data_IF_724934694105
#
_entry.id   IF_724934694105
#
_cell.length_a   1.000
_cell.length_b   1.000
_cell.length_c   1.000
_cell.angle_alpha   90.00
_cell.angle_beta   90.00
_cell.angle_gamma   90.00
#
_symmetry.space_group_name_H-M   'P 1'
#
loop_
_entity.id
_entity.type
_entity.pdbx_description
1 polymer ?
#
# COMPACT_ATOMS: atom_id res chain seq x y z
N UNK A 1 0.31 12.90 -21.20
CA UNK A 1 0.58 14.41 -20.84
C UNK A 1 0.47 15.54 -21.15
N UNK A 2 -0.06 17.05 -21.19
CA UNK A 2 -0.39 17.86 -21.79
C UNK A 2 0.97 18.58 -22.17
N UNK A 3 2.73 18.11 -21.05
CA UNK A 3 3.92 18.40 -21.41
C UNK A 3 4.70 17.20 -22.28
N UNK A 4 4.44 16.63 -22.69
CA UNK A 4 5.42 15.92 -23.29
C UNK A 4 5.35 16.69 -24.98
N UNK A 5 6.90 16.02 -25.73
CA UNK A 5 7.43 17.31 -26.37
C UNK A 5 7.71 16.40 -27.70
N UNK A 6 7.89 16.98 -29.10
CA UNK A 6 8.69 16.49 -30.17
C UNK A 6 9.72 16.24 -29.42
N UNK A 7 10.32 14.60 -30.29
CA UNK A 7 11.81 14.26 -30.71
C UNK A 7 12.83 15.90 -31.20
N UNK A 8 13.88 16.25 -30.38
CA UNK A 8 14.94 17.38 -30.18
C UNK A 8 14.41 18.84 -30.09
N UNK A 9 13.21 18.73 -29.07
CA UNK A 9 12.31 19.94 -28.48
C UNK A 9 13.10 20.06 -27.22
N UNK A 10 13.39 21.32 -27.01
CA UNK A 10 14.36 21.68 -25.78
C UNK A 10 13.27 21.60 -24.49
N UNK A 11 13.53 20.92 -23.76
CA UNK A 11 13.42 20.69 -22.23
C UNK A 11 13.76 21.21 -21.37
N UNK A 12 12.76 22.14 -20.17
CA UNK A 12 13.34 22.72 -19.13
C UNK A 12 14.10 22.04 -18.43
N UNK A 13 15.64 22.10 -18.65
CA UNK A 13 17.12 21.67 -17.76
C UNK A 13 16.44 22.03 -16.07
N UNK A 14 15.52 22.86 -15.74
CA UNK A 14 15.33 22.25 -14.13
C UNK A 14 14.45 21.52 -14.14
N UNK A 15 13.39 20.42 -14.94
CA UNK A 15 12.28 20.19 -14.78
C UNK A 15 13.04 18.14 -14.92
N UNK A 16 12.23 17.47 -14.46
CA UNK A 16 11.98 16.08 -14.98
C UNK A 16 11.87 16.13 -16.68
N UNK A 17 12.77 15.55 -17.14
CA UNK A 17 13.05 15.24 -18.51
C UNK A 17 11.69 14.45 -18.52
N UNK A 18 11.18 14.76 -20.01
CA UNK A 18 10.08 13.80 -20.55
C UNK A 18 10.24 13.07 -21.44
N UNK A 19 9.93 11.98 -22.00
CA UNK A 19 9.73 11.11 -23.20
C UNK A 19 9.38 12.04 -24.51
N UNK A 20 9.56 11.73 -25.37
CA UNK A 20 9.03 11.96 -26.81
C UNK A 20 8.34 11.44 -27.03
N UNK A 21 7.76 11.61 -28.27
CA UNK A 21 6.79 10.67 -28.73
C UNK A 21 7.39 9.41 -29.82
N UNK A 22 8.08 10.21 -30.11
CA UNK A 22 9.19 8.81 -30.71
C UNK A 22 10.04 7.94 -30.05
N UNK A 23 10.71 8.36 -28.77
CA UNK A 23 10.82 7.25 -27.62
C UNK A 23 9.76 6.49 -26.92
N UNK A 24 8.77 7.00 -26.95
CA UNK A 24 7.53 6.24 -26.40
C UNK A 24 6.95 5.30 -27.36
N UNK A 25 6.89 5.44 -28.54
CA UNK A 25 6.15 4.29 -29.77
C UNK A 25 7.66 3.39 -29.75
N UNK A 26 8.84 4.41 -29.69
CA UNK A 26 10.19 3.48 -29.63
C UNK A 26 10.01 1.89 -28.74
N UNK A 27 9.72 2.25 -28.02
CA UNK A 27 9.64 1.55 -26.08
C UNK A 27 8.37 0.49 -26.45
N UNK A 28 7.02 1.05 -26.85
CA UNK A 28 6.09 0.25 -26.84
C UNK A 28 6.10 -0.63 -28.09
N UNK A 29 6.76 -0.42 -29.31
CA UNK A 29 6.74 -1.68 -30.36
C UNK A 29 7.62 -2.65 -29.97
N UNK A 30 8.54 -2.04 -29.23
CA UNK A 30 9.05 -3.49 -28.45
C UNK A 30 8.40 -4.77 -27.83
N UNK A 31 7.60 -4.39 -27.30
CA UNK A 31 6.48 -5.58 -26.90
C UNK A 31 6.75 -5.55 -25.37
N UNK A 32 7.45 -5.13 -24.73
CA UNK A 32 8.33 -5.23 -23.24
C UNK A 32 7.77 -4.02 -22.30
N UNK A 33 7.58 -3.07 -23.17
CA UNK A 33 6.82 -1.62 -22.24
C UNK A 33 5.72 -1.09 -22.32
N UNK A 34 4.80 -1.61 -21.48
CA UNK A 34 3.34 -0.75 -21.50
C UNK A 34 3.24 0.56 -20.81
N UNK A 35 2.77 1.45 -21.54
CA UNK A 35 1.83 2.83 -21.47
C UNK A 35 0.46 3.29 -20.80
N UNK A 36 0.90 3.46 -19.14
CA UNK A 36 -0.71 3.64 -18.77
C UNK A 36 -1.02 4.77 -18.89
N UNK A 37 -2.51 5.21 -18.12
CA UNK A 37 -2.54 6.94 -18.16
C UNK A 37 -2.16 7.53 -16.77
N UNK A 38 -1.93 8.60 -16.86
CA UNK A 38 -1.09 9.38 -15.59
C UNK A 38 -1.70 10.90 -15.73
N UNK A 39 -2.67 10.93 -16.24
CA UNK A 39 -3.65 11.87 -16.47
C UNK A 39 -2.83 12.94 -17.45
N UNK A 40 -4.10 13.52 -17.89
CA UNK A 40 -3.48 14.20 -19.13
C UNK A 40 -2.59 15.49 -18.65
N UNK A 41 -3.71 16.63 -17.67
CA UNK A 41 -3.24 17.86 -17.02
C UNK A 41 -3.47 17.94 -16.20
N UNK A 42 -4.16 16.83 -15.09
CA UNK A 42 -4.17 16.73 -13.55
C UNK A 42 -3.38 16.39 -12.55
N UNK A 43 -2.03 16.49 -12.77
CA UNK A 43 -0.84 16.34 -12.11
C UNK A 43 -0.40 17.37 -11.68
N UNK A 44 -0.94 17.96 -11.32
CA UNK A 44 -0.91 19.32 -10.11
C UNK A 44 -1.83 19.51 -8.98
N UNK A 45 -1.14 21.00 -8.02
CA UNK A 45 -2.09 20.70 -6.80
C UNK A 45 -2.85 22.15 -6.95
N UNK A 46 -3.80 22.13 -6.30
CA UNK A 46 -5.19 22.86 -6.38
C UNK A 46 -5.73 23.31 -4.86
N UNK A 47 -5.37 24.85 -4.53
CA UNK A 47 -5.70 24.85 -2.78
C UNK A 47 -5.02 23.62 -2.43
N UNK A 48 -3.83 23.65 -2.14
CA UNK A 48 -3.20 22.36 -1.64
C UNK A 48 -3.74 21.02 -1.94
N UNK A 49 -4.46 20.60 -3.23
CA UNK A 49 -5.29 18.88 -2.95
C UNK A 49 -4.89 19.02 -4.79
N UNK A 50 -4.22 17.79 -4.56
CA UNK A 50 -4.62 17.15 -6.42
C UNK A 50 -5.72 17.46 -6.78
N UNK A 51 -5.53 18.34 -8.23
CA UNK A 51 -6.45 18.48 -8.90
C UNK A 51 -7.52 17.32 -9.65
N UNK A 52 -7.14 16.08 -9.77
CA UNK A 52 -8.10 15.11 -9.78
C UNK A 52 -8.96 14.85 -9.14
N UNK A 53 -8.74 15.04 -7.52
CA UNK A 53 -9.48 14.96 -6.32
C UNK A 53 -10.83 16.04 -6.38
N UNK A 54 -10.18 17.18 -7.17
CA UNK A 54 -11.53 18.52 -6.91
C UNK A 54 -12.04 18.60 -8.35
N UNK A 55 -11.60 17.99 -9.13
CA UNK A 55 -12.75 17.73 -10.81
C UNK A 55 -13.69 16.71 -10.36
N UNK A 56 -14.88 17.17 -11.22
CA UNK A 56 -16.01 16.49 -11.11
C UNK A 56 -16.07 15.14 -11.99
N UNK A 57 -16.56 14.41 -12.49
CA UNK A 57 -16.61 12.78 -13.08
C UNK A 57 -16.53 13.28 -14.65
N UNK A 58 -16.96 14.43 -15.24
CA UNK A 58 -16.85 14.77 -16.16
C UNK A 58 -15.63 15.18 -17.07
N UNK A 59 -15.32 15.91 -15.99
CA UNK A 59 -13.87 16.93 -16.35
C UNK A 59 -12.98 15.72 -16.62
N UNK A 60 -12.88 14.86 -15.39
CA UNK A 60 -12.21 13.36 -15.26
C UNK A 60 -12.05 12.65 -16.60
N UNK A 61 -13.29 12.12 -17.09
CA UNK A 61 -13.33 11.43 -18.40
C UNK A 61 -12.88 12.48 -19.39
N UNK A 62 -12.89 13.58 -19.33
CA UNK A 62 -12.87 14.77 -20.51
C UNK A 62 -10.54 14.01 -20.44
N UNK A 63 -10.45 14.33 -19.16
CA UNK A 63 -9.04 14.31 -19.49
C UNK A 63 -8.36 13.23 -19.46
N UNK A 64 -9.19 12.13 -18.82
CA UNK A 64 -8.91 10.65 -19.68
C UNK A 64 -8.83 10.31 -21.44
N UNK A 65 -9.72 10.96 -22.03
CA UNK A 65 -10.20 11.06 -23.34
C UNK A 65 -8.78 12.18 -24.14
N UNK A 66 -8.22 13.26 -23.60
CA UNK A 66 -7.13 13.68 -24.42
C UNK A 66 -6.24 12.63 -24.03
N UNK A 67 -6.13 12.22 -23.19
CA UNK A 67 -4.76 10.87 -22.99
C UNK A 67 -5.19 9.69 -24.09
N UNK A 68 -6.60 9.31 -24.04
CA UNK A 68 -6.45 8.05 -25.62
C UNK A 68 -6.52 8.97 -26.91
N UNK A 69 -6.61 9.83 -26.95
CA UNK A 69 -6.28 10.73 -28.25
C UNK A 69 -4.74 11.05 -28.81
N UNK A 70 -4.34 11.29 -27.76
CA UNK A 70 -2.75 11.32 -27.96
C UNK A 70 -2.09 9.80 -28.24
N UNK A 71 -2.60 8.75 -27.46
CA UNK A 71 -2.35 7.39 -27.99
C UNK A 71 -2.75 7.10 -29.35
N UNK A 72 -3.97 6.99 -29.68
CA UNK A 72 -4.31 7.01 -31.33
C UNK A 72 -4.06 7.47 -32.25
N UNK A 73 -2.92 9.31 -32.24
CA UNK A 73 -2.19 10.04 -32.83
C UNK A 73 -0.61 9.20 -32.77
N UNK A 74 -0.44 8.82 -31.59
CA UNK A 74 0.82 8.14 -31.84
C UNK A 74 0.97 6.69 -32.40
N UNK A 75 -0.17 6.01 -32.40
CA UNK A 75 -0.73 5.01 -33.05
C UNK A 75 -0.59 3.29 -31.60
N UNK A 76 -0.69 3.81 -30.58
CA UNK A 76 -0.68 2.93 -29.86
C UNK A 76 -1.94 2.46 -29.01
N UNK A 77 -2.41 1.41 -28.47
CA UNK A 77 -3.29 1.14 -28.14
C UNK A 77 -3.59 1.87 -26.87
N UNK A 78 -5.01 2.17 -26.52
CA UNK A 78 -5.71 2.81 -25.42
C UNK A 78 -5.28 1.79 -23.94
N UNK A 79 -4.74 2.88 -23.48
CA UNK A 79 -4.30 2.56 -21.95
C UNK A 79 -5.68 1.89 -21.32
N UNK A 80 -5.34 0.70 -20.89
CA UNK A 80 -5.41 -0.16 -19.81
C UNK A 80 -5.70 0.15 -18.60
N UNK A 81 -4.78 0.57 -17.54
CA UNK A 81 -4.20 1.07 -16.67
C UNK A 81 -4.09 2.54 -16.55
N UNK A 82 -4.49 2.81 -14.55
CA UNK A 82 -4.18 3.81 -14.91
C UNK A 82 -3.13 4.25 -13.24
N UNK A 83 -2.07 5.47 -13.14
CA UNK A 83 -1.67 5.25 -12.09
C UNK A 83 -1.71 6.87 -11.66
N UNK A 84 -2.46 6.91 -10.20
CA UNK A 84 -2.92 7.94 -9.82
C UNK A 84 -2.74 9.04 -9.40
N UNK A 85 -2.17 10.66 -10.01
CA UNK A 85 -1.22 11.69 -9.47
C UNK A 85 -1.27 11.78 -7.94
N UNK A 86 0.19 11.36 -7.72
CA UNK A 86 0.33 11.31 -5.78
C UNK A 86 0.06 10.01 -5.16
N UNK A 87 -0.52 9.37 -6.23
CA UNK A 87 -1.25 8.25 -5.54
C UNK A 87 -2.76 8.52 -4.88
N UNK A 88 -3.39 9.93 -5.14
CA UNK A 88 -4.70 9.88 -4.44
C UNK A 88 -5.66 9.84 -5.33
N UNK A 89 -6.18 9.46 -4.94
CA UNK A 89 -7.79 9.22 -5.33
C UNK A 89 -9.28 9.07 -4.69
N UNK A 90 -10.61 9.01 -5.18
CA UNK A 90 -11.68 9.22 -4.66
C UNK A 90 -12.73 8.15 -5.49
N UNK A 91 -13.81 7.87 -4.91
CA UNK A 91 -14.08 7.41 -5.49
C UNK A 91 -14.84 8.05 -6.99
N UNK A 92 -14.96 9.27 -6.97
CA UNK A 92 -15.37 9.90 -8.18
C UNK A 92 -14.42 9.60 -9.47
N UNK A 93 -13.12 9.71 -8.99
CA UNK A 93 -12.18 9.56 -10.16
C UNK A 93 -12.12 7.96 -10.39
N UNK A 94 -12.25 7.02 -9.41
CA UNK A 94 -12.56 5.55 -9.41
C UNK A 94 -13.18 5.20 -10.34
N UNK A 95 -14.49 6.00 -10.35
CA UNK A 95 -15.76 5.59 -11.33
C UNK A 95 -15.42 6.01 -12.91
N UNK A 96 -14.97 7.28 -12.56
CA UNK A 96 -14.20 7.92 -14.16
C UNK A 96 -13.40 7.01 -14.93
N UNK A 97 -12.59 6.06 -13.86
CA UNK A 97 -11.89 5.21 -14.61
C UNK A 97 -12.54 4.54 -15.20
N UNK A 98 -12.98 3.35 -14.42
CA UNK A 98 -14.04 2.23 -14.46
C UNK A 98 -15.01 2.59 -15.84
N UNK A 99 -15.36 3.64 -16.07
CA UNK A 99 -16.35 4.68 -17.42
C UNK A 99 -15.35 4.54 -18.33
N UNK A 100 -14.72 4.46 -18.42
CA UNK A 100 -13.27 5.08 -19.80
C UNK A 100 -13.08 3.83 -19.82
N UNK A 101 -12.86 2.68 -19.18
CA UNK A 101 -12.50 1.24 -19.33
C UNK A 101 -11.25 0.66 -18.88
N UNK A 102 -10.37 1.76 -18.34
CA UNK A 102 -9.61 0.75 -17.39
C UNK A 102 -10.06 -0.60 -16.63
N UNK A 103 -8.90 -0.94 -16.41
CA UNK A 103 -8.68 -2.15 -15.78
C UNK A 103 -8.10 -2.21 -14.15
N UNK A 104 -6.84 -1.65 -14.30
CA UNK A 104 -5.81 -1.52 -13.25
C UNK A 104 -5.84 -0.21 -13.06
N UNK A 105 -5.70 0.28 -11.74
CA UNK A 105 -5.30 1.85 -10.85
C UNK A 105 -4.44 1.56 -9.76
N UNK A 106 -3.32 2.19 -10.17
CA UNK A 106 -2.30 2.08 -9.38
C UNK A 106 -2.27 3.48 -8.47
N UNK A 107 -2.22 3.36 -6.96
CA UNK A 107 -1.59 4.41 -5.82
C UNK A 107 -0.35 4.24 -5.54
N UNK A 108 0.22 5.34 -3.86
CA UNK A 108 1.07 5.17 -3.62
C UNK A 108 1.03 4.40 -1.93
N UNK A 109 -0.22 3.89 -1.86
CA UNK A 109 -0.11 2.74 -0.95
C UNK A 109 0.99 1.98 -0.84
N UNK A 110 2.11 1.90 0.14
CA UNK A 110 3.05 0.34 0.11
C UNK A 110 2.01 -0.54 0.45
N UNK A 111 2.19 -1.97 -0.20
CA UNK A 111 1.79 -3.18 -0.03
C UNK A 111 1.86 -3.85 -1.45
N UNK A 112 2.07 -5.42 -1.28
CA UNK A 112 1.76 -6.10 -2.21
C UNK A 112 0.33 -5.97 -2.78
N UNK A 113 0.35 -6.64 -3.90
CA UNK A 113 -0.69 -6.48 -4.87
C UNK A 113 -0.86 -8.54 -5.26
N UNK A 114 -2.50 -8.77 -5.10
CA UNK A 114 -2.93 -10.51 -4.97
C UNK A 114 -3.96 -10.50 -6.02
N UNK A 115 -3.96 -11.61 -6.70
CA UNK A 115 -5.36 -11.62 -7.43
C UNK A 115 -6.41 -11.35 -6.63
N UNK A 116 -6.79 -11.00 -5.54
CA UNK A 116 -7.99 -10.63 -5.17
C UNK A 116 -7.82 -9.34 -4.77
N UNK A 117 -7.00 -8.61 -5.07
CA UNK A 117 -6.64 -7.27 -4.55
C UNK A 117 -7.69 -6.08 -5.57
N UNK A 118 -8.32 -5.35 -4.99
CA UNK A 118 -9.18 -4.12 -5.62
C UNK A 118 -8.41 -3.65 -6.91
N UNK A 119 -8.57 -3.89 -7.78
CA UNK A 119 -8.05 -3.67 -9.37
C UNK A 119 -7.86 -2.48 -9.65
N UNK A 120 -8.64 -1.78 -8.96
CA UNK A 120 -8.68 -0.19 -9.22
C UNK A 120 -7.62 0.73 -7.98
N UNK A 121 -7.33 -0.20 -6.67
CA UNK A 121 -6.89 0.65 -5.81
C UNK A 121 -5.32 0.02 -5.61
N UNK A 122 -4.87 -0.77 -6.47
CA UNK A 122 -3.52 -1.39 -6.67
C UNK A 122 -2.50 -1.06 -5.66
N UNK A 123 -1.80 -1.30 -4.43
CA UNK A 123 -0.79 -0.63 -3.75
C UNK A 123 0.27 -0.80 -4.55
N UNK A 124 1.71 -0.16 -4.43
CA UNK A 124 3.17 -0.14 -5.05
C UNK A 124 4.51 -0.21 -3.94
N UNK A 125 5.47 -0.74 -4.24
CA UNK A 125 6.32 -0.22 -3.36
C UNK A 125 7.22 1.11 -3.95
N UNK A 126 7.02 1.65 -3.22
CA UNK A 126 7.99 3.26 -3.66
C UNK A 126 9.18 3.10 -3.40
N UNK A 127 10.13 3.14 -4.37
CA UNK A 127 11.69 3.57 -4.41
C UNK A 127 12.28 4.66 -4.49
N UNK A 128 12.58 5.43 -2.97
CA UNK A 128 13.03 6.54 -2.63
C UNK A 128 14.14 6.66 -3.66
N UNK A 129 14.86 8.14 -3.76
CA UNK A 129 16.10 8.23 -4.35
C UNK A 129 16.89 7.75 -3.25
N UNK A 130 18.37 7.26 -3.56
CA UNK A 130 19.29 6.85 -2.57
C UNK A 130 19.05 5.41 -1.92
N UNK A 131 18.04 4.73 -2.22
CA UNK A 131 17.64 3.42 -1.99
C UNK A 131 18.75 2.64 -3.01
N UNK A 132 19.60 2.04 -2.07
CA UNK A 132 21.02 0.94 -2.20
C UNK A 132 20.54 -0.52 -2.97
N UNK A 133 20.71 -1.19 -3.64
CA UNK A 133 20.71 -2.17 -3.62
C UNK A 133 20.14 -3.08 -2.74
N UNK A 134 20.64 -2.82 -1.28
CA UNK A 134 20.35 -3.70 -0.01
C UNK A 134 19.12 -3.46 0.17
N UNK A 135 19.05 -2.02 0.71
CA UNK A 135 17.45 -1.17 0.88
C UNK A 135 16.56 -1.55 -0.01
N UNK A 136 16.78 -1.59 -1.44
CA UNK A 136 15.85 -2.10 -2.61
C UNK A 136 15.66 -3.87 -2.65
N UNK A 137 16.81 -4.24 -2.17
CA UNK A 137 16.03 -6.03 -1.68
C UNK A 137 15.43 -6.18 -0.77
N UNK A 138 15.63 -5.28 0.42
CA UNK A 138 14.41 -4.93 1.44
C UNK A 138 12.96 -4.99 1.09
N UNK A 139 13.13 -3.65 0.69
CA UNK A 139 11.90 -3.19 -0.04
C UNK A 139 10.94 -4.51 -1.20
N UNK A 140 11.57 -4.96 -1.56
CA UNK A 140 11.67 -6.33 -2.80
C UNK A 140 10.96 -7.61 -2.06
N UNK A 141 11.73 -7.79 -0.90
CA UNK A 141 12.09 -9.19 -0.08
C UNK A 141 12.08 -8.72 1.14
N UNK A 142 10.76 -9.07 1.56
CA UNK A 142 11.00 -9.93 3.02
C UNK A 142 12.29 -10.73 3.35
N UNK A 143 13.05 -10.11 4.63
CA UNK A 143 14.00 -10.63 4.74
C UNK A 143 13.35 -11.65 5.91
N UNK A 144 12.04 -11.79 6.14
CA UNK A 144 11.59 -13.00 7.00
C UNK A 144 11.78 -14.04 6.25
N UNK A 145 12.11 -15.12 7.01
CA UNK A 145 12.60 -16.80 6.46
C UNK A 145 10.72 -17.04 6.17
N UNK A 146 10.90 -17.42 4.57
CA UNK A 146 9.33 -17.54 3.90
C UNK A 146 8.67 -18.63 4.57
N UNK A 147 7.53 -18.32 5.14
CA UNK A 147 6.55 -18.64 6.43
C UNK A 147 7.08 -19.85 6.12
N UNK A 148 7.55 -20.58 7.30
CA UNK A 148 7.92 -22.25 7.30
C UNK A 148 6.36 -23.28 7.39
N UNK A 149 6.88 -24.39 6.76
CA UNK A 149 5.59 -25.22 6.47
C UNK A 149 5.04 -25.59 7.40
N UNK A 150 3.80 -25.40 7.67
CA UNK A 150 2.72 -25.82 8.56
C UNK A 150 1.94 -24.85 9.10
N UNK A 151 2.19 -23.73 9.05
CA UNK A 151 2.09 -22.07 9.88
C UNK A 151 0.45 -21.64 8.62
N UNK A 152 0.57 -22.15 7.69
CA UNK A 152 0.10 -21.38 6.34
C UNK A 152 -1.49 -21.23 6.89
N UNK A 153 -2.07 -21.87 7.99
CA UNK A 153 -3.59 -21.03 8.32
C UNK A 153 -3.33 -20.72 10.03
N UNK A 154 -2.10 -20.28 10.00
CA UNK A 154 -2.00 -19.13 11.29
C UNK A 154 -1.66 -17.41 11.15
N UNK A 155 -1.69 -16.67 12.09
CA UNK A 155 -1.41 -15.27 11.66
C UNK A 155 0.49 -15.31 12.62
N UNK A 156 1.48 -15.35 11.29
CA UNK A 156 2.96 -15.23 12.07
C UNK A 156 3.33 -14.04 12.41
N UNK A 157 3.71 -13.38 12.91
CA UNK A 157 4.12 -12.33 13.58
C UNK A 157 5.69 -12.59 13.87
N UNK A 158 7.08 -11.90 13.11
CA UNK A 158 8.82 -12.14 13.23
C UNK A 158 8.84 -11.16 13.79
N UNK A 159 9.68 -11.41 15.15
CA UNK A 159 10.03 -9.74 15.55
C UNK A 159 11.62 -9.91 15.04
N UNK A 160 11.54 -7.96 14.73
CA UNK A 160 12.81 -8.08 13.86
C UNK A 160 12.31 -7.98 12.49
N UNK A 161 11.22 -8.37 11.63
CA UNK A 161 10.81 -8.47 10.05
C UNK A 161 10.02 -7.35 10.32
N UNK A 162 9.31 -6.66 8.56
CA UNK A 162 8.75 -6.16 8.64
C UNK A 162 7.44 -6.66 7.82
N UNK A 163 7.79 -8.14 7.88
CA UNK A 163 6.70 -8.79 7.52
C UNK A 163 6.08 -9.80 8.23
N UNK A 164 4.73 -9.52 8.21
CA UNK A 164 3.87 -10.89 8.93
C UNK A 164 3.11 -11.49 7.67
N UNK A 165 2.80 -12.90 8.28
CA UNK A 165 2.13 -13.41 7.32
C UNK A 165 0.46 -13.53 8.11
N UNK A 166 -0.55 -13.52 7.00
CA UNK A 166 -1.84 -13.69 7.59
C UNK A 166 -2.65 -14.95 6.33
N UNK A 167 -2.84 -16.19 7.22
CA UNK A 167 -3.12 -17.39 6.42
C UNK A 167 -2.37 -17.63 4.87
N UNK A 168 -1.13 -17.56 5.55
CA UNK A 168 -0.01 -17.37 4.15
C UNK A 168 0.07 -16.37 3.96
N UNK A 169 -0.46 -15.39 3.70
CA UNK A 169 -0.93 -14.18 3.27
C UNK A 169 0.79 -13.12 3.55
N UNK A 170 1.67 -12.63 2.85
CA UNK A 170 2.64 -11.71 3.37
C UNK A 170 2.05 -10.54 3.39
N UNK A 171 2.10 -9.68 4.43
CA UNK A 171 1.75 -8.48 4.87
C UNK A 171 2.86 -7.57 5.37
N UNK A 172 2.92 -6.52 5.40
CA UNK A 172 4.02 -5.32 5.25
C UNK A 172 3.42 -5.06 7.08
N UNK A 173 4.48 -4.48 7.88
CA UNK A 173 4.31 -4.38 9.21
C UNK A 173 5.22 -3.16 9.49
N UNK A 174 4.57 -1.63 9.85
CA UNK A 174 5.42 -0.55 9.94
C UNK A 174 4.93 -0.17 11.42
N UNK A 175 6.13 0.27 12.34
CA UNK A 175 7.13 -0.57 12.39
C UNK A 175 7.17 -2.14 12.29
N UNK A 176 8.69 -2.58 12.26
CA UNK A 176 8.98 -3.81 12.77
C UNK A 176 8.31 -4.32 13.97
N UNK A 177 7.79 -5.22 14.41
CA UNK A 177 7.55 -6.02 15.70
C UNK A 177 9.15 -6.16 16.27
N UNK A 178 9.20 -6.25 17.83
CA UNK A 178 10.25 -5.71 18.33
C UNK A 178 10.42 -6.45 20.02
N UNK A 179 10.79 -7.02 20.24
CA UNK A 179 11.12 -7.88 22.08
C UNK A 179 11.86 -6.75 22.83
N UNK A 180 10.69 -6.13 23.87
CA UNK A 180 11.29 -5.84 25.08
C UNK A 180 10.65 -5.98 26.06
N UNK A 181 11.89 -6.04 26.81
CA UNK A 181 12.02 -7.35 28.48
C UNK A 181 11.47 -8.55 28.26
N UNK A 182 11.52 -9.12 27.51
CA UNK A 182 10.89 -10.50 26.66
C UNK A 182 9.50 -10.63 26.37
N UNK A 183 9.02 -9.38 26.33
CA UNK A 183 7.38 -8.87 25.27
C UNK A 183 7.74 -8.46 24.03
N UNK A 184 7.08 -9.35 23.46
CA UNK A 184 6.81 -8.84 21.89
C UNK A 184 5.99 -8.16 21.01
N UNK A 185 6.36 -6.81 21.10
CA UNK A 185 5.66 -5.54 20.98
C UNK A 185 5.32 -5.84 19.30
N UNK A 186 4.18 -5.61 18.52
CA UNK A 186 3.94 -5.28 16.91
C UNK A 186 2.96 -4.15 17.19
N UNK A 187 2.90 -3.57 15.74
CA UNK A 187 1.99 -2.10 15.44
C UNK A 187 0.52 -2.53 15.56
N UNK A 188 -0.47 -1.73 16.06
CA UNK A 188 -1.39 -1.90 16.40
C UNK A 188 -1.94 -1.51 15.48
N UNK A 189 -2.77 -1.07 14.40
CA UNK A 189 -2.57 -0.28 13.02
C UNK A 189 -2.88 -2.17 12.23
N UNK A 190 -1.76 -2.71 11.98
CA UNK A 190 -1.97 -3.88 11.57
C UNK A 190 -3.06 -5.10 11.99
N UNK A 191 -3.05 -4.74 13.61
CA UNK A 191 -3.80 -6.01 14.01
C UNK A 191 -5.53 -5.09 13.43
N UNK A 192 -5.71 -4.01 13.79
CA UNK A 192 -7.10 -3.80 13.39
C UNK A 192 -7.91 -3.19 12.07
N UNK A 193 -6.64 -3.16 11.27
CA UNK A 193 -6.57 -3.06 9.65
C UNK A 193 -6.87 -4.56 8.79
N UNK A 194 -5.76 -5.66 9.56
CA UNK A 194 -5.75 -6.60 8.56
C UNK A 194 -6.69 -8.04 9.61
N UNK A 195 -6.85 -7.92 10.73
CA UNK A 195 -7.73 -8.83 11.84
C UNK A 195 -8.74 -8.23 12.13
N UNK A 196 -9.16 -7.04 11.95
CA UNK A 196 -10.86 -6.52 12.48
C UNK A 196 -10.73 -6.31 13.91
N UNK A 197 -9.56 -6.33 14.52
CA UNK A 197 -9.42 -6.08 15.65
C UNK A 197 -10.70 -4.94 16.36
N UNK A 198 -11.82 -5.25 16.83
CA UNK A 198 -12.66 -3.97 17.72
C UNK A 198 -11.87 -3.70 18.71
N UNK A 199 -11.07 -2.53 18.97
CA UNK A 199 -10.44 -1.69 20.54
C UNK A 199 -10.43 -0.16 20.25
N UNK A 200 -10.64 -0.05 20.99
CA UNK A 200 -10.73 1.62 21.50
C UNK A 200 -8.90 2.42 21.70
N UNK A 201 -8.22 2.79 21.03
CA UNK A 201 -7.00 3.52 21.52
C UNK A 201 -7.00 4.95 21.79
N UNK A 202 -6.57 5.06 23.00
CA UNK A 202 -6.44 6.30 23.60
C UNK A 202 -4.60 7.20 23.63
N UNK A 203 -4.23 7.66 22.87
CA UNK A 203 -3.19 8.74 22.86
C UNK A 203 -2.67 9.03 23.90
N UNK A 204 -3.81 9.40 24.68
CA UNK A 204 -3.07 10.17 26.18
C UNK A 204 -2.38 9.35 27.29
N UNK A 205 -2.94 8.06 27.17
CA UNK A 205 -2.56 7.50 28.43
C UNK A 205 -1.80 5.98 27.44
N UNK A 206 -1.87 6.30 26.20
CA UNK A 206 -0.97 5.03 25.33
C UNK A 206 -1.75 3.61 25.92
N UNK A 207 -2.89 4.02 25.82
CA UNK A 207 -3.46 2.66 25.84
C UNK A 207 -4.41 2.32 25.31
N UNK A 208 -4.42 0.90 24.87
CA UNK A 208 -5.48 0.12 23.85
C UNK A 208 -6.39 -0.84 24.88
N UNK A 209 -7.70 -0.50 24.59
CA UNK A 209 -8.83 -1.05 25.63
C UNK A 209 -9.56 -1.78 24.38
N UNK A 210 -10.25 -3.22 24.99
CA UNK A 210 -11.24 -3.71 24.21
C UNK A 210 -12.37 -3.63 25.00
N UNK A 211 -13.64 -4.26 24.35
CA UNK A 211 -14.99 -4.49 25.12
C UNK A 211 -14.98 -6.21 25.23
N UNK A 212 -15.06 -6.43 26.42
CA UNK A 212 -15.23 -7.76 26.82
C UNK A 212 -16.85 -7.81 27.27
N UNK A 213 -16.94 -9.01 26.75
CA UNK A 213 -18.98 -9.63 27.06
C UNK A 213 -18.82 -10.53 27.95
N UNK A 214 -18.44 -10.32 29.23
CA UNK A 214 -18.60 -11.06 30.64
C UNK A 214 -19.18 -10.19 31.15
N UNK A 215 -20.40 -10.79 32.23
CA UNK A 215 -21.40 -10.06 32.95
C UNK A 215 -21.08 -8.59 33.54
N UNK A 216 -21.69 -7.84 32.63
CA UNK A 216 -21.64 -6.44 33.13
C UNK A 216 -20.05 -5.68 32.51
N UNK A 217 -20.24 -5.04 30.93
CA UNK A 217 -19.53 -4.84 30.22
C UNK A 217 -18.15 -4.19 30.78
N UNK A 218 -17.11 -4.90 30.77
CA UNK A 218 -16.15 -4.52 31.41
C UNK A 218 -15.16 -4.38 30.07
N UNK A 219 -13.98 -3.00 30.84
CA UNK A 219 -13.31 -2.54 29.52
C UNK A 219 -11.82 -4.00 29.92
N UNK A 220 -11.41 -4.15 29.22
CA UNK A 220 -9.85 -4.69 29.48
C UNK A 220 -8.70 -4.05 28.77
N UNK A 221 -7.83 -3.06 29.54
CA UNK A 221 -7.10 -2.32 28.83
C UNK A 221 -5.28 -2.58 29.02
N UNK A 222 -4.24 -2.68 27.79
CA UNK A 222 -3.59 -2.95 27.78
C UNK A 222 -2.71 -0.88 27.26
N UNK A 223 -1.51 -1.59 28.71
CA UNK A 223 -0.76 -0.55 27.78
C UNK A 223 0.21 -0.75 26.33
N UNK A 224 0.34 0.46 25.79
CA UNK A 224 0.74 0.58 24.21
C UNK A 224 2.29 1.27 24.44
N UNK A 225 3.63 1.05 23.47
CA UNK A 225 4.43 1.72 23.59
C UNK A 225 4.48 2.57 22.25
N UNK A 226 4.99 3.93 22.14
CA UNK A 226 5.23 4.44 21.11
C UNK A 226 6.74 4.22 20.47
N UNK A 227 6.64 3.96 19.09
CA UNK A 227 7.50 3.44 18.55
C UNK A 227 7.46 4.05 16.75
N UNK A 228 8.45 4.67 16.37
CA UNK A 228 8.49 4.93 14.83
C UNK A 228 6.96 5.95 14.51
N UNK A 229 6.16 6.53 15.33
CA UNK A 229 5.44 7.57 15.56
C UNK A 229 4.31 6.08 15.88
N UNK A 230 4.08 4.99 15.74
CA UNK A 230 3.14 3.88 15.86
C UNK A 230 3.29 3.74 17.02
N UNK A 231 1.99 3.30 17.35
CA UNK A 231 1.43 2.71 18.37
C UNK A 231 1.54 0.84 18.47
N UNK A 232 2.77 0.58 19.82
CA UNK A 232 3.43 -0.85 19.96
C UNK A 232 2.19 -1.80 20.50
N UNK A 233 1.73 -2.84 20.82
CA UNK A 233 0.88 -3.51 21.78
C UNK A 233 1.66 -4.58 21.95
N UNK A 234 1.66 -5.79 23.05
CA UNK A 234 1.90 -6.77 23.63
C UNK A 234 0.96 -7.47 22.68
N UNK A 235 1.69 -8.69 21.89
CA UNK A 235 1.09 -9.33 20.97
C UNK A 235 0.23 -10.10 21.22
N UNK A 236 0.71 -11.05 22.08
CA UNK A 236 0.69 -12.06 23.32
C UNK A 236 -0.63 -11.95 23.60
N UNK A 237 -0.99 -10.83 25.17
CA UNK A 237 -2.01 -10.30 25.83
C UNK A 237 -2.82 -9.44 24.97
N UNK A 238 -2.99 -9.14 23.76
CA UNK A 238 -4.10 -8.72 23.45
C UNK A 238 -4.97 -9.23 22.22
N UNK A 239 -3.72 -10.25 21.90
CA UNK A 239 -4.41 -11.62 20.80
C UNK A 239 -5.23 -12.68 21.78
N UNK A 240 -4.71 -12.95 22.76
CA UNK A 240 -5.32 -13.43 23.97
C UNK A 240 -6.63 -13.23 24.30
N UNK A 241 -6.81 -12.02 24.52
CA UNK A 241 -8.07 -11.19 24.72
C UNK A 241 -9.01 -11.14 23.68
N UNK A 242 -8.54 -11.02 22.37
CA UNK A 242 -9.11 -11.37 21.25
C UNK A 242 -9.36 -12.90 20.74
N UNK A 243 -9.26 -14.06 21.67
CA UNK A 243 -9.78 -15.20 21.49
C UNK A 243 -8.71 -15.99 21.04
N UNK A 244 -7.15 -15.33 19.97
CA UNK A 244 -6.39 -16.12 19.65
C UNK A 244 -5.57 -17.11 20.90
N UNK A 245 -5.18 -18.09 20.44
CA UNK A 245 -3.96 -19.13 21.22
C UNK A 245 -2.79 -18.74 20.37
N UNK A 246 -2.19 -18.11 21.22
CA UNK A 246 -0.88 -17.44 21.34
C UNK A 246 0.93 -18.40 21.46
N UNK A 247 1.30 -19.11 20.55
CA UNK A 247 2.54 -19.62 20.76
C UNK A 247 3.61 -19.48 20.49
N UNK A 248 4.94 -19.22 20.86
CA UNK A 248 6.27 -19.03 20.32
C UNK A 248 7.45 -20.13 20.12
N UNK A 249 7.52 -19.84 18.75
CA UNK A 249 8.70 -20.72 18.25
C UNK A 249 9.84 -20.73 18.34
N UNK A 250 10.43 -21.16 18.92
CA UNK A 250 12.00 -20.57 19.56
C UNK A 250 13.37 -20.72 18.09
N UNK A 251 13.17 -22.17 17.44
CA UNK A 251 13.69 -21.77 16.39
C UNK A 251 13.41 -21.32 14.86
N UNK A 252 12.45 -21.48 14.56
CA UNK A 252 11.93 -19.99 13.68
C UNK A 252 11.90 -18.67 14.11
N UNK A 253 11.94 -18.43 15.46
CA UNK A 253 11.72 -16.84 15.81
C UNK A 253 10.47 -16.54 15.38
N UNK A 254 9.41 -17.07 15.76
CA UNK A 254 8.17 -16.31 15.60
C UNK A 254 7.26 -17.10 16.36
N UNK A 255 6.44 -15.77 16.98
CA UNK A 255 5.09 -15.69 17.26
C UNK A 255 3.08 -16.04 16.47
N UNK A 256 2.95 -17.72 16.79
CA UNK A 256 2.03 -17.96 15.90
C UNK A 256 1.03 -17.86 16.69
N UNK A 257 0.13 -16.95 15.57
CA UNK A 257 -1.38 -16.58 16.57
C UNK A 257 -2.64 -17.57 16.02
N UNK A 258 -2.82 -18.24 16.21
CA UNK A 258 -4.53 -19.33 15.80
C UNK A 258 -5.80 -19.27 16.58
N UNK A 259 -6.63 -18.71 15.87
CA UNK A 259 -7.96 -19.34 16.26
C UNK A 259 -8.01 -20.72 16.58
N UNK A 260 -8.60 -20.69 17.67
CA UNK A 260 -9.09 -22.40 18.43
C UNK A 260 -10.25 -23.29 17.54
#
# INVERSE_FOLDING_TARGET
GSKIVEDGQAQNPNAIAKLSFNQIKEMADSGLVEFGNHTFDAHDFINGKPCLLSMCKDRISLDFEQVNEVFDEIGLLKPRSIAYPYGKFNDVSVKAAETNGYKLGFTVSKGFVYQDSPPMTLNRIIIPPDTTPDKFRALLQDDSPALPAGFEKSVIVSPGSDTAYVMGRPLLLEPAPVIVNGVTLAPLDFFTEQLGWDVIWDPILYQVAMKVAYEGQALLSFTAYPAEGKAMVPIRTLAEAMGYEVKWHQKEKIVELKKP
#
